data_IF_145057857241
#
_entry.id   IF_145057857241
#
_cell.length_a   1.000
_cell.length_b   1.000
_cell.length_c   1.000
_cell.angle_alpha   90.00
_cell.angle_beta   90.00
_cell.angle_gamma   90.00
#
_symmetry.space_group_name_H-M   'P 1'
#
loop_
_entity.id
_entity.type
_entity.pdbx_description
1 polymer ?
#
# COMPACT_ATOMS: atom_id res chain seq x y z
N UNK A 1 32.44 -4.46 -3.43
CA UNK A 1 31.72 -5.67 -3.57
C UNK A 1 30.94 -5.90 -2.14
N UNK A 2 31.27 -5.61 -0.95
CA UNK A 2 30.82 -5.23 -0.15
C UNK A 2 29.64 -5.19 0.41
N UNK A 3 28.75 -4.12 0.16
CA UNK A 3 27.64 -4.04 0.31
C UNK A 3 26.66 -4.91 -0.04
N UNK A 4 26.73 -5.49 -1.06
CA UNK A 4 25.35 -6.52 -1.56
C UNK A 4 24.99 -7.82 -0.07
N UNK A 5 26.12 -8.13 0.27
CA UNK A 5 25.95 -9.01 1.61
C UNK A 5 25.53 -9.32 2.52
N UNK A 6 25.36 -7.76 3.51
CA UNK A 6 24.80 -7.69 4.16
C UNK A 6 23.35 -7.17 4.48
N UNK A 7 22.60 -6.97 3.31
CA UNK A 7 21.06 -7.31 2.94
C UNK A 7 21.00 -8.34 3.07
N UNK A 8 21.33 -9.25 2.69
CA UNK A 8 21.05 -10.72 2.22
C UNK A 8 20.96 -11.52 3.57
N UNK A 9 21.92 -11.29 4.72
CA UNK A 9 21.64 -11.42 6.14
C UNK A 9 20.31 -11.09 7.04
N UNK A 10 20.13 -9.97 7.01
CA UNK A 10 19.11 -9.12 7.44
C UNK A 10 17.57 -9.50 7.47
N UNK A 11 17.27 -9.74 5.86
CA UNK A 11 16.17 -10.75 5.17
C UNK A 11 15.98 -12.55 5.73
N UNK A 12 17.04 -12.92 6.09
CA UNK A 12 16.96 -14.51 6.29
C UNK A 12 16.79 -14.80 7.80
N UNK A 13 17.49 -13.94 8.99
CA UNK A 13 17.20 -13.15 9.83
C UNK A 13 15.27 -12.81 10.25
N UNK A 14 14.60 -12.33 9.91
CA UNK A 14 13.18 -11.61 10.03
C UNK A 14 12.27 -13.16 9.61
N UNK A 15 13.14 -13.76 8.43
CA UNK A 15 12.15 -14.73 8.16
C UNK A 15 12.19 -16.24 8.68
N UNK A 16 13.32 -16.05 9.59
CA UNK A 16 13.70 -17.21 10.76
C UNK A 16 13.04 -17.12 12.40
N UNK A 17 12.93 -15.87 12.65
CA UNK A 17 12.32 -15.19 13.85
C UNK A 17 10.53 -15.43 13.53
N UNK A 18 10.11 -15.36 12.49
CA UNK A 18 8.68 -15.39 12.34
C UNK A 18 8.29 -17.03 11.97
N UNK A 19 9.23 -18.07 11.25
CA UNK A 19 9.15 -19.61 11.02
C UNK A 19 9.07 -19.74 12.93
N UNK A 20 9.87 -19.60 13.51
CA UNK A 20 10.11 -19.74 15.34
C UNK A 20 8.72 -19.72 15.79
N UNK A 21 8.39 -17.98 15.71
CA UNK A 21 7.11 -17.68 16.31
C UNK A 21 5.47 -18.59 15.48
N UNK A 22 5.84 -18.88 14.43
CA UNK A 22 4.72 -20.01 14.24
C UNK A 22 4.57 -21.11 14.52
N UNK A 23 5.57 -21.85 14.65
CA UNK A 23 6.37 -23.24 15.56
C UNK A 23 5.24 -23.18 16.95
N UNK A 24 5.52 -21.82 17.44
CA UNK A 24 5.50 -21.78 19.01
C UNK A 24 4.05 -21.84 19.33
N UNK A 25 3.25 -21.61 18.86
CA UNK A 25 1.36 -20.91 18.37
C UNK A 25 0.75 -22.26 18.34
N UNK A 26 1.58 -23.34 17.73
CA UNK A 26 1.04 -24.83 17.36
C UNK A 26 0.93 -25.98 18.71
N UNK A 27 2.32 -25.83 19.93
CA UNK A 27 2.35 -26.65 20.66
C UNK A 27 2.24 -26.16 22.22
N UNK A 28 0.23 -26.21 22.40
CA UNK A 28 0.03 -26.62 24.21
C UNK A 28 -1.42 -26.80 23.85
N UNK A 29 -1.69 -28.17 23.97
CA UNK A 29 -2.95 -28.62 24.14
C UNK A 29 -2.86 -30.06 24.62
N UNK A 30 -2.79 -30.17 26.42
CA UNK A 30 -3.39 -31.06 27.11
C UNK A 30 -4.50 -31.67 26.71
N UNK A 31 -4.28 -33.11 26.85
CA UNK A 31 -5.04 -34.39 27.13
C UNK A 31 -6.14 -33.99 27.79
N UNK A 32 -7.58 -33.77 27.85
CA UNK A 32 -8.52 -35.09 28.72
C UNK A 32 -9.65 -35.11 27.95
N UNK A 33 -9.92 -36.19 28.09
CA UNK A 33 -11.11 -37.35 27.03
C UNK A 33 -12.47 -36.93 27.77
N UNK A 34 -12.94 -36.56 26.99
CA UNK A 34 -14.97 -37.08 27.07
C UNK A 34 -15.50 -37.07 25.94
N UNK A 35 -15.87 -37.93 24.96
CA UNK A 35 -16.16 -38.19 24.00
C UNK A 35 -17.43 -37.42 24.10
N UNK A 36 -18.91 -36.87 22.19
CA UNK A 36 -19.68 -36.72 21.79
C UNK A 36 -19.55 -36.44 20.20
N UNK A 37 -20.08 -37.36 19.79
CA UNK A 37 -19.85 -37.23 18.15
C UNK A 37 -20.88 -35.93 17.82
N UNK A 38 -19.84 -34.89 17.23
CA UNK A 38 -20.94 -34.16 15.81
C UNK A 38 -19.92 -33.99 15.12
N UNK A 39 -20.17 -34.15 13.55
CA UNK A 39 -19.79 -34.30 12.68
C UNK A 39 -19.49 -33.25 11.89
N UNK A 40 -17.93 -32.87 11.91
CA UNK A 40 -17.41 -31.72 11.57
C UNK A 40 -17.57 -32.02 10.30
N UNK A 41 -18.71 -31.53 9.59
CA UNK A 41 -19.09 -31.49 7.76
C UNK A 41 -17.81 -30.56 7.17
N UNK A 42 -16.88 -31.31 6.33
CA UNK A 42 -16.15 -30.58 5.83
C UNK A 42 -17.00 -29.89 4.97
N UNK A 43 -16.93 -28.69 4.69
CA UNK A 43 -18.03 -27.84 3.49
C UNK A 43 -16.52 -27.77 2.69
N UNK A 44 -16.31 -28.50 1.71
CA UNK A 44 -15.98 -28.63 0.88
C UNK A 44 -16.56 -27.88 -0.92
N UNK A 45 -16.13 -26.56 -0.97
CA UNK A 45 -16.31 -26.40 -2.31
C UNK A 45 -17.68 -26.23 -3.47
N UNK A 46 -18.40 -24.91 -2.23
CA UNK A 46 -19.50 -24.39 -3.08
C UNK A 46 -19.61 -22.87 -3.23
N UNK A 47 -18.42 -22.49 -3.44
CA UNK A 47 -18.29 -21.30 -3.08
C UNK A 47 -17.54 -20.30 -4.25
N UNK A 48 -17.02 -21.57 -5.27
CA UNK A 48 -16.72 -20.85 -6.48
C UNK A 48 -17.99 -20.64 -7.46
N UNK A 49 -18.98 -21.05 -7.58
CA UNK A 49 -20.57 -21.00 -8.39
C UNK A 49 -21.27 -19.90 -7.41
N UNK A 50 -21.04 -19.89 -6.31
CA UNK A 50 -21.81 -18.11 -5.71
C UNK A 50 -20.98 -17.13 -6.45
N UNK A 51 -19.81 -16.70 -6.64
CA UNK A 51 -19.17 -15.82 -6.98
C UNK A 51 -19.40 -15.35 -8.38
N UNK A 52 -19.12 -16.53 -9.07
CA UNK A 52 -19.87 -15.80 -10.86
C UNK A 52 -20.83 -15.74 -10.62
N UNK A 53 -22.22 -16.19 -10.14
CA UNK A 53 -23.55 -15.56 -9.94
C UNK A 53 -23.20 -14.55 -9.40
N UNK A 54 -22.36 -13.66 -9.01
CA UNK A 54 -22.50 -12.45 -8.21
C UNK A 54 -22.13 -11.80 -9.40
N UNK A 55 -21.19 -11.84 -10.46
CA UNK A 55 -20.52 -10.66 -11.56
C UNK A 55 -21.53 -10.66 -12.47
N UNK A 56 -22.31 -12.14 -12.63
CA UNK A 56 -23.39 -12.45 -14.00
C UNK A 56 -24.71 -11.13 -13.27
N UNK A 57 -24.88 -10.71 -12.45
CA UNK A 57 -25.61 -10.01 -12.08
C UNK A 57 -25.53 -8.37 -12.61
N UNK A 58 -26.23 -7.77 -12.49
CA UNK A 58 -26.97 -6.33 -12.98
C UNK A 58 -26.11 -5.71 -12.06
N UNK A 59 -25.51 -4.64 -12.69
CA UNK A 59 -24.59 -3.82 -11.83
C UNK A 59 -25.17 -2.94 -10.41
N UNK A 60 -26.47 -2.64 -10.85
CA UNK A 60 -26.97 -1.81 -9.53
C UNK A 60 -27.24 -2.92 -8.11
N UNK A 61 -27.63 -4.04 -8.19
CA UNK A 61 -27.79 -5.77 -7.67
C UNK A 61 -26.24 -5.82 -7.32
N UNK A 62 -25.34 -5.94 -8.02
CA UNK A 62 -24.26 -5.85 -7.43
C UNK A 62 -23.81 -5.05 -6.47
N UNK A 63 -24.01 -3.69 -6.64
CA UNK A 63 -23.82 -2.50 -5.53
C UNK A 63 -24.20 -2.81 -4.46
N UNK A 64 -25.85 -3.08 -4.61
CA UNK A 64 -26.70 -3.12 -3.39
C UNK A 64 -26.15 -4.30 -2.25
N UNK A 65 -25.79 -5.66 -2.93
CA UNK A 65 -25.23 -6.65 -2.29
C UNK A 65 -23.89 -6.25 -1.84
N UNK A 66 -23.02 -5.51 -2.48
CA UNK A 66 -21.55 -5.07 -1.76
C UNK A 66 -21.85 -4.11 -0.81
N UNK A 67 -22.90 -3.31 -0.63
CA UNK A 67 -23.38 -2.39 0.23
C UNK A 67 -23.92 -3.34 1.60
N UNK A 68 -24.63 -4.23 1.65
CA UNK A 68 -25.12 -5.21 2.56
C UNK A 68 -24.10 -5.94 2.83
N UNK A 69 -23.34 -6.55 2.18
CA UNK A 69 -22.19 -7.49 2.76
C UNK A 69 -21.02 -6.29 4.02
N UNK A 70 -21.02 -5.06 3.07
CA UNK A 70 -20.06 -3.63 3.45
C UNK A 70 -20.58 -4.27 4.75
N UNK A 71 -21.57 -3.71 5.21
CA UNK A 71 -22.55 -3.28 6.37
C UNK A 71 -22.67 -4.48 7.39
N UNK A 72 -22.69 -5.60 6.98
CA UNK A 72 -22.42 -7.18 7.76
C UNK A 72 -21.02 -7.41 8.70
N UNK A 73 -20.29 -7.32 7.43
CA UNK A 73 -18.88 -8.25 7.64
C UNK A 73 -17.62 -6.96 8.33
N UNK A 74 -17.79 -5.44 8.07
CA UNK A 74 -17.15 -4.68 8.12
C UNK A 74 -16.15 -4.54 7.20
N UNK A 75 -16.25 -4.59 6.22
CA UNK A 75 -15.38 -4.59 4.73
C UNK A 75 -14.60 -3.73 5.13
N UNK A 76 -13.45 -3.93 4.77
CA UNK A 76 -12.28 -2.11 4.48
C UNK A 76 -12.43 -1.46 3.56
N UNK A 77 -12.55 -0.08 3.84
CA UNK A 77 -12.88 0.82 3.36
C UNK A 77 -12.10 0.86 1.53
N UNK A 78 -10.82 0.26 1.70
CA UNK A 78 -10.39 0.16 0.54
C UNK A 78 -10.29 -1.08 -0.46
N UNK A 79 -11.33 -1.59 0.03
CA UNK A 79 -11.46 -2.99 -1.01
C UNK A 79 -12.36 -2.51 -2.44
N UNK A 80 -11.71 -2.80 -3.69
CA UNK A 80 -12.29 -2.89 -4.99
C UNK A 80 -13.90 -3.26 -4.87
N UNK A 81 -14.66 -2.55 -5.37
CA UNK A 81 -15.77 -2.23 -5.96
C UNK A 81 -16.26 -3.35 -7.36
N UNK A 82 -15.60 -4.04 -7.67
CA UNK A 82 -15.66 -4.70 -9.50
C UNK A 82 -14.43 -5.35 -9.16
N UNK A 83 -14.33 -6.30 -10.18
CA UNK A 83 -13.22 -7.43 -10.67
C UNK A 83 -11.99 -6.44 -10.98
N UNK A 84 -11.12 -6.92 -10.98
CA UNK A 84 -9.38 -5.71 -11.36
C UNK A 84 -9.34 -6.36 -13.13
N UNK A 85 -10.20 -7.88 -13.08
CA UNK A 85 -9.88 -8.30 -14.57
C UNK A 85 -10.96 -8.72 -15.20
N UNK A 86 -11.41 -8.20 -16.76
CA UNK A 86 -12.70 -8.44 -16.82
C UNK A 86 -12.14 -9.91 -17.89
N UNK A 87 -11.10 -9.79 -18.18
CA UNK A 87 -10.20 -10.85 -19.29
C UNK A 87 -10.90 -11.10 -20.74
N UNK A 88 -11.43 -10.18 -21.22
CA UNK A 88 -11.51 -10.08 -22.64
C UNK A 88 -10.45 -10.44 -23.27
N UNK A 89 -11.03 -11.62 -24.28
CA UNK A 89 -9.75 -11.70 -24.88
C UNK A 89 -9.69 -11.17 -26.42
N UNK A 90 -8.98 -10.55 -26.81
CA UNK A 90 -8.21 -9.73 -27.76
C UNK A 90 -7.61 -10.37 -29.04
N UNK A 91 -8.27 -11.11 -29.87
CA UNK A 91 -7.42 -11.76 -31.44
C UNK A 91 -7.66 -10.58 -32.45
N UNK A 92 -6.51 -11.36 -33.29
CA UNK A 92 -6.67 -10.86 -34.38
C UNK A 92 -7.20 -10.83 -36.01
N UNK A 93 -6.89 -10.88 -37.10
CA UNK A 93 -7.95 -11.32 -37.76
C UNK A 93 -8.16 -12.31 -38.09
N UNK A 94 -6.91 -13.09 -38.01
CA UNK A 94 -6.58 -14.65 -37.82
C UNK A 94 -7.21 -15.76 -37.35
N UNK A 95 -7.67 -14.98 -35.69
CA UNK A 95 -7.95 -15.59 -34.71
C UNK A 95 -7.03 -15.92 -33.55
N UNK A 96 -5.50 -15.70 -33.58
CA UNK A 96 -5.12 -15.70 -32.45
C UNK A 96 -5.33 -14.60 -31.47
N UNK A 97 -5.25 -15.33 -30.37
CA UNK A 97 -5.40 -14.45 -28.86
C UNK A 97 -3.76 -13.68 -28.85
N UNK A 98 -3.55 -12.25 -28.89
CA UNK A 98 -2.98 -11.36 -28.86
C UNK A 98 -3.05 -10.76 -26.93
N UNK A 99 -3.98 -10.62 -26.74
CA UNK A 99 -4.36 -9.53 -25.18
C UNK A 99 -5.48 -10.11 -24.69
N UNK A 100 -5.22 -9.84 -23.35
CA UNK A 100 -6.56 -9.72 -22.12
C UNK A 100 -6.94 -8.33 -21.97
N UNK A 101 -7.98 -7.94 -21.84
CA UNK A 101 -8.52 -6.61 -22.19
C UNK A 101 -9.44 -5.98 -20.90
N UNK A 102 -9.55 -4.98 -20.64
CA UNK A 102 -11.06 -4.58 -19.86
C UNK A 102 -11.99 -4.49 -21.35
N UNK A 103 -13.23 -4.94 -20.18
CA UNK A 103 -14.75 -4.34 -20.85
C UNK A 103 -14.80 -3.08 -21.43
N UNK A 104 -14.21 -2.46 -20.75
CA UNK A 104 -14.34 -0.49 -21.21
C UNK A 104 -13.45 -0.82 -22.73
N UNK A 105 -12.33 -1.36 -22.78
CA UNK A 105 -11.34 -1.09 -23.48
C UNK A 105 -11.79 -1.87 -24.69
N UNK A 106 -12.38 -3.17 -24.83
CA UNK A 106 -13.31 -3.64 -25.65
C UNK A 106 -14.11 -2.86 -26.57
N UNK A 107 -15.13 -2.48 -25.67
CA UNK A 107 -16.42 -1.56 -26.18
C UNK A 107 -16.10 -0.48 -26.87
N UNK A 108 -14.34 0.12 -26.22
CA UNK A 108 -13.92 1.32 -26.44
C UNK A 108 -13.87 0.73 -29.06
N UNK A 109 -13.20 -0.34 -28.61
CA UNK A 109 -12.43 -1.03 -30.12
C UNK A 109 -13.69 -1.31 -30.79
N UNK A 110 -14.93 -1.30 -30.51
CA UNK A 110 -15.88 -1.82 -30.60
C UNK A 110 -16.79 -0.57 -31.35
N UNK A 111 -16.80 0.14 -30.86
CA UNK A 111 -17.30 1.57 -30.81
C UNK A 111 -16.81 2.05 -32.09
N UNK A 112 -15.35 1.87 -32.15
CA UNK A 112 -14.82 2.99 -33.39
C UNK A 112 -15.08 2.11 -34.42
N UNK A 113 -15.96 1.07 -34.31
CA UNK A 113 -15.41 -0.08 -35.85
C UNK A 113 -14.35 -0.77 -35.71
N UNK A 114 -13.17 -0.76 -34.97
CA UNK A 114 -11.98 -1.16 -35.11
C UNK A 114 -12.15 -2.85 -34.67
N UNK A 115 -13.09 -3.39 -34.19
CA UNK A 115 -13.15 -4.95 -33.58
C UNK A 115 -15.12 -5.51 -33.75
N UNK A 116 -14.89 -6.69 -33.82
CA UNK A 116 -16.35 -6.86 -33.50
C UNK A 116 -16.53 -8.28 -32.44
N UNK A 117 -17.67 -8.09 -31.66
CA UNK A 117 -17.82 -9.09 -30.68
C UNK A 117 -18.23 -10.43 -31.39
N UNK A 118 -17.01 -11.60 -31.03
CA UNK A 118 -17.49 -13.17 -31.43
C UNK A 118 -17.48 -14.16 -30.36
N UNK A 119 -17.74 -13.62 -29.13
CA UNK A 119 -19.00 -14.12 -27.81
C UNK A 119 -18.50 -12.47 -27.00
N UNK A 120 -19.33 -13.23 -25.63
CA UNK A 120 -19.56 -12.71 -24.58
C UNK A 120 -17.98 -12.13 -24.15
N UNK A 121 -17.41 -13.08 -24.57
CA UNK A 121 -15.29 -12.43 -23.64
C UNK A 121 -14.65 -12.19 -25.13
N UNK A 122 -14.73 -12.51 -25.94
CA UNK A 122 -14.28 -12.16 -27.25
C UNK A 122 -14.02 -11.14 -28.40
N UNK A 123 -13.69 -10.38 -28.53
CA UNK A 123 -13.08 -9.64 -29.76
C UNK A 123 -12.30 -9.66 -30.60
N UNK A 124 -12.64 -9.59 -32.25
CA UNK A 124 -12.05 -9.91 -33.09
C UNK A 124 -11.50 -8.49 -33.48
N UNK A 125 -10.18 -8.00 -33.87
CA UNK A 125 -9.83 -6.67 -34.74
C UNK A 125 -10.46 -7.29 -36.48
N UNK A 126 -10.54 -5.74 -36.82
CA UNK A 126 -10.70 -5.71 -38.15
C UNK A 126 -9.28 -5.50 -38.88
N UNK A 127 -8.53 -5.21 -38.01
CA UNK A 127 -7.41 -4.66 -39.17
C UNK A 127 -5.95 -5.67 -38.20
N UNK A 128 -4.75 -5.57 -38.87
CA UNK A 128 -3.82 -6.00 -38.41
C UNK A 128 -3.05 -4.98 -37.77
N UNK A 129 -2.94 -5.65 -36.00
CA UNK A 129 -2.53 -4.56 -35.26
C UNK A 129 -0.20 -4.48 -35.88
N UNK A 130 0.17 -3.59 -35.69
CA UNK A 130 1.18 -3.09 -36.08
C UNK A 130 2.42 -3.26 -34.55
N UNK A 131 2.12 -4.22 -33.50
CA UNK A 131 2.43 -4.43 -32.35
C UNK A 131 1.98 -5.97 -32.39
N UNK A 132 2.84 -7.12 -32.88
CA UNK A 132 2.63 -8.32 -32.31
C UNK A 132 2.77 -8.77 -31.18
N UNK A 133 2.07 -8.68 -30.06
CA UNK A 133 2.54 -9.55 -28.46
C UNK A 133 3.11 -10.77 -29.15
N UNK A 134 4.93 -10.58 -28.77
CA UNK A 134 5.58 -11.42 -29.08
C UNK A 134 5.30 -13.12 -28.23
N UNK A 135 4.19 -13.34 -28.42
CA UNK A 135 3.83 -14.84 -27.92
C UNK A 135 3.75 -14.84 -26.18
N UNK A 136 3.89 -13.44 -25.30
CA UNK A 136 4.28 -13.31 -24.09
C UNK A 136 2.65 -13.54 -23.18
N UNK A 137 3.23 -14.72 -22.83
CA UNK A 137 2.13 -15.34 -21.96
C UNK A 137 1.38 -14.64 -20.84
N UNK A 138 2.16 -13.84 -20.08
CA UNK A 138 1.61 -12.57 -19.53
C UNK A 138 0.34 -11.95 -19.93
N UNK A 139 0.41 -11.35 -20.82
CA UNK A 139 -0.54 -10.38 -21.51
C UNK A 139 -1.36 -11.27 -22.26
N UNK A 140 -1.42 -12.62 -22.87
CA UNK A 140 -2.63 -13.42 -23.27
C UNK A 140 -3.43 -14.32 -22.63
N UNK A 141 -2.84 -14.98 -21.47
CA UNK A 141 -3.56 -15.68 -20.56
C UNK A 141 -4.88 -14.81 -19.89
N UNK A 142 -5.90 -15.54 -19.05
CA UNK A 142 -6.50 -15.15 -18.56
C UNK A 142 -6.17 -15.21 -17.04
N UNK A 143 -6.24 -13.94 -16.00
CA UNK A 143 -6.03 -13.89 -14.78
C UNK A 143 -7.02 -13.90 -13.79
N UNK A 144 -6.75 -14.58 -12.61
CA UNK A 144 -7.47 -14.75 -11.28
C UNK A 144 -8.18 -13.53 -10.88
N UNK A 145 -9.10 -13.17 -10.38
CA UNK A 145 -9.80 -12.18 -9.55
C UNK A 145 -9.72 -12.63 -7.90
N UNK A 146 -8.29 -13.80 -7.28
CA UNK A 146 -8.17 -14.27 -6.15
C UNK A 146 -6.95 -12.99 -5.47
N UNK A 147 -6.68 -13.72 -4.67
CA UNK A 147 -5.39 -12.77 -3.89
C UNK A 147 -4.72 -13.91 -4.19
N UNK A 148 -3.54 -13.09 -5.27
CA UNK A 148 -2.52 -14.09 -5.11
C UNK A 148 -1.40 -14.44 -4.46
N UNK A 149 -1.54 -14.52 -2.88
CA UNK A 149 -0.68 -14.80 -2.14
C UNK A 149 -1.49 -15.83 -1.41
N UNK A 150 -2.70 -15.97 -1.17
CA UNK A 150 -3.56 -17.29 -0.72
C UNK A 150 -4.66 -17.90 -1.49
N UNK A 151 -4.22 -17.39 -2.57
CA UNK A 151 -5.76 -17.88 -3.66
C UNK A 151 -6.98 -17.50 -3.14
N UNK A 152 -7.49 -17.15 -1.56
CA UNK A 152 -9.04 -16.56 -1.37
C UNK A 152 -9.86 -15.89 -2.30
N UNK A 153 -10.70 -15.87 -2.82
CA UNK A 153 -12.03 -14.78 -3.27
C UNK A 153 -12.53 -14.29 -2.35
N UNK A 154 -13.01 -12.72 -2.94
CA UNK A 154 -14.10 -12.18 -2.35
C UNK A 154 -13.57 -10.71 -2.19
N UNK A 155 -13.75 -9.90 -1.23
CA UNK A 155 -13.22 -8.70 -0.62
C UNK A 155 -11.62 -9.06 -1.28
N UNK A 156 -11.35 -7.61 -2.26
CA UNK A 156 -9.98 -8.11 -2.46
C UNK A 156 -9.47 -6.16 -2.45
N UNK A 157 -8.34 -6.07 -2.48
CA UNK A 157 -7.11 -4.50 -2.73
C UNK A 157 -6.05 -4.74 -3.82
N UNK A 158 -6.06 -3.75 -4.29
CA UNK A 158 -4.84 -3.33 -5.62
C UNK A 158 -3.44 -3.30 -4.32
N UNK A 159 -2.77 -3.89 -4.95
CA UNK A 159 -1.62 -3.86 -4.42
C UNK A 159 -0.47 -3.08 -5.11
N UNK A 160 0.47 -2.43 -4.84
CA UNK A 160 1.11 -1.59 -5.97
C UNK A 160 2.43 -2.42 -5.34
N UNK A 161 3.21 -3.28 -6.32
CA UNK A 161 4.42 -3.95 -5.81
C UNK A 161 5.39 -2.77 -5.91
N UNK A 162 5.50 -1.86 -6.58
CA UNK A 162 6.51 -0.60 -6.40
C UNK A 162 5.45 0.18 -5.53
N UNK A 163 5.80 0.36 -4.08
CA UNK A 163 5.01 1.60 -3.40
C UNK A 163 4.60 3.22 -4.23
N UNK A 164 2.92 3.13 -3.70
CA UNK A 164 2.60 4.30 -4.41
C UNK A 164 3.44 5.73 -4.06
N UNK A 165 3.72 5.89 -2.74
CA UNK A 165 4.66 6.79 -2.81
C UNK A 165 6.20 6.90 -3.41
N UNK A 166 6.40 6.05 -3.80
CA UNK A 166 7.87 6.44 -4.85
C UNK A 166 7.26 6.24 -6.47
N UNK A 167 5.97 5.15 -6.60
CA UNK A 167 5.36 5.32 -8.29
C UNK A 167 4.74 6.85 -8.09
N UNK A 168 4.29 7.55 -7.19
CA UNK A 168 3.38 9.09 -7.69
C UNK A 168 4.98 10.33 -7.60
N UNK A 169 6.12 9.73 -7.52
CA UNK A 169 7.06 11.25 -7.90
C UNK A 169 7.76 10.24 -8.95
N UNK A 170 8.08 9.45 -9.62
CA UNK A 170 8.46 9.02 -10.96
C UNK A 170 7.96 9.20 -12.16
N UNK A 171 8.32 10.03 -13.25
CA UNK A 171 8.12 10.37 -14.44
C UNK A 171 6.80 9.77 -14.79
N UNK A 172 5.74 9.99 -16.15
CA UNK A 172 4.86 9.77 -16.24
C UNK A 172 4.90 8.46 -17.03
N UNK A 173 6.01 8.30 -17.66
CA UNK A 173 6.15 7.12 -18.58
C UNK A 173 6.17 5.77 -17.70
N UNK A 174 6.70 6.09 -16.50
CA UNK A 174 6.95 5.04 -15.54
C UNK A 174 5.47 4.71 -14.22
N UNK A 175 4.29 5.49 -14.73
CA UNK A 175 3.63 5.26 -14.23
C UNK A 175 2.47 4.59 -14.84
N UNK A 176 2.97 3.22 -15.73
CA UNK A 176 2.09 2.70 -16.51
C UNK A 176 1.09 1.54 -15.26
N UNK A 177 -0.16 1.68 -15.31
CA UNK A 177 -0.90 1.26 -14.89
C UNK A 177 -1.23 -1.09 -15.54
N UNK A 178 0.37 -1.10 -15.66
CA UNK A 178 0.23 -2.71 -16.15
C UNK A 178 0.22 -3.49 -15.14
N UNK A 179 -1.19 -4.68 -15.21
CA UNK A 179 -1.65 -5.82 -14.62
C UNK A 179 0.04 -6.39 -14.11
N UNK A 180 0.81 -6.34 -14.35
CA UNK A 180 2.37 -6.79 -13.83
C UNK A 180 2.80 -5.97 -12.76
N UNK A 181 2.99 -4.84 -12.21
CA UNK A 181 3.02 -4.05 -11.05
C UNK A 181 1.75 -3.89 -9.62
N UNK A 182 0.89 -4.55 -10.54
CA UNK A 182 -0.46 -4.29 -9.63
C UNK A 182 -1.08 -5.80 -9.15
N UNK A 183 -1.39 -6.25 -8.19
CA UNK A 183 -1.67 -7.60 -7.98
C UNK A 183 -2.83 -7.13 -6.85
N UNK A 184 -3.52 -8.36 -7.14
CA UNK A 184 -4.56 -8.54 -6.00
C UNK A 184 -4.50 -9.37 -4.81
N UNK A 185 -3.95 -8.66 -3.70
CA UNK A 185 -4.45 -9.20 -1.97
C UNK A 185 -5.81 -8.88 -1.67
N UNK A 186 -6.05 -10.23 -0.56
CA UNK A 186 -7.12 -9.76 0.52
C UNK A 186 -6.56 -8.88 1.66
N UNK A 187 -7.49 -8.55 2.41
CA UNK A 187 -7.32 -7.23 3.01
C UNK A 187 -6.03 -8.01 4.12
N UNK A 188 -6.20 -9.65 5.04
CA UNK A 188 -5.63 -9.83 5.57
C UNK A 188 -3.82 -9.93 4.47
N UNK A 189 -3.28 -10.72 3.59
CA UNK A 189 -2.20 -10.70 3.04
C UNK A 189 -1.79 -9.32 2.65
N UNK A 190 -3.11 -8.20 2.22
CA UNK A 190 -2.29 -6.50 2.35
C UNK A 190 -1.90 -6.43 3.37
N UNK A 191 -2.19 -6.33 4.59
CA UNK A 191 -1.99 -5.96 5.69
C UNK A 191 -0.35 -6.26 6.00
N UNK A 192 -0.21 -7.99 6.30
CA UNK A 192 0.90 -8.71 6.04
C UNK A 192 2.30 -7.75 5.41
N UNK A 193 1.76 -7.60 3.71
CA UNK A 193 2.21 -7.11 2.99
C UNK A 193 2.99 -5.68 3.32
N UNK A 194 1.72 -4.90 3.73
CA UNK A 194 2.14 -3.37 4.13
C UNK A 194 3.32 -3.40 5.72
N UNK A 195 2.91 -4.16 6.31
CA UNK A 195 4.40 -4.17 7.00
C UNK A 195 5.58 -4.59 7.07
N UNK A 196 5.69 -5.08 6.18
CA UNK A 196 6.96 -5.57 5.57
C UNK A 196 7.20 -4.73 4.94
N UNK A 197 6.63 -3.87 3.72
CA UNK A 197 6.66 -2.56 3.26
C UNK A 197 7.22 -1.59 3.57
N UNK A 198 6.64 -1.40 5.08
CA UNK A 198 6.65 -0.48 5.85
C UNK A 198 8.54 -0.53 6.35
N UNK A 199 8.88 -1.60 6.48
CA UNK A 199 10.04 -1.80 7.56
C UNK A 199 11.37 -1.55 6.44
N UNK A 200 10.86 -2.29 5.31
CA UNK A 200 11.65 -2.11 4.07
C UNK A 200 12.06 -0.65 3.84
N UNK A 201 11.01 0.41 3.45
CA UNK A 201 10.93 1.17 2.69
C UNK A 201 11.99 2.19 3.98
N UNK A 202 11.73 2.00 4.95
CA UNK A 202 12.09 2.76 6.42
C UNK A 202 14.10 2.65 6.47
N UNK A 203 13.99 1.48 6.08
CA UNK A 203 15.52 0.85 5.62
C UNK A 203 16.32 2.04 4.75
N UNK A 204 15.58 1.58 3.48
CA UNK A 204 16.12 2.27 2.33
C UNK A 204 15.68 3.89 1.85
N UNK A 205 14.74 4.42 2.88
CA UNK A 205 14.75 5.97 2.94
C UNK A 205 16.00 6.16 4.44
N UNK A 206 16.33 5.85 4.99
CA UNK A 206 17.26 5.86 6.53
C UNK A 206 18.78 5.79 5.33
N UNK A 207 19.16 4.29 4.53
CA UNK A 207 20.33 4.54 4.07
C UNK A 207 20.50 5.77 2.89
N UNK A 208 19.56 6.61 2.63
CA UNK A 208 19.84 7.53 1.36
C UNK A 208 19.78 9.01 2.88
N UNK A 209 19.73 9.33 3.46
CA UNK A 209 19.43 9.89 4.43
C UNK A 209 20.94 9.77 4.71
N UNK A 210 21.44 11.88 4.39
CA UNK A 210 22.56 11.97 4.59
C UNK A 210 23.26 12.88 5.23
N UNK A 211 21.92 14.01 5.72
CA UNK A 211 21.97 14.51 6.47
C UNK A 211 20.60 14.48 7.31
N UNK A 212 21.09 14.84 8.76
CA UNK A 212 19.92 14.30 9.67
C UNK A 212 19.09 15.64 10.16
N UNK A 213 19.52 16.76 9.86
CA UNK A 213 18.67 18.02 9.85
C UNK A 213 17.26 18.05 9.00
N UNK A 214 17.32 17.05 7.96
CA UNK A 214 16.28 16.92 7.20
C UNK A 214 15.23 15.91 7.17
N UNK A 215 15.87 15.43 8.31
CA UNK A 215 15.00 14.08 8.76
C UNK A 215 13.82 14.77 9.04
N UNK A 216 13.32 15.68 10.12
CA UNK A 216 12.39 15.91 11.22
C UNK A 216 11.18 16.68 10.46
N UNK A 217 10.30 16.76 9.93
CA UNK A 217 9.27 17.42 9.32
C UNK A 217 8.87 18.65 10.46
N UNK A 218 8.97 18.05 11.53
CA UNK A 218 8.42 19.08 12.71
C UNK A 218 9.41 19.33 13.37
N UNK A 219 9.96 20.76 13.88
CA UNK A 219 10.82 20.72 15.21
C UNK A 219 10.30 21.70 16.23
N UNK A 220 10.74 21.38 17.23
CA UNK A 220 10.34 21.67 18.52
C UNK A 220 10.87 22.75 19.08
N UNK A 221 9.91 24.04 19.19
CA UNK A 221 10.38 25.40 19.73
C UNK A 221 10.54 25.22 21.46
N UNK A 222 11.93 25.41 22.16
CA UNK A 222 11.97 24.47 23.42
C UNK A 222 11.64 25.75 24.25
N UNK A 223 11.29 27.06 23.74
CA UNK A 223 10.69 28.26 24.70
C UNK A 223 9.20 28.06 24.76
N UNK A 224 8.46 27.42 23.49
CA UNK A 224 7.37 27.24 24.48
C UNK A 224 6.91 25.91 24.51
N UNK A 225 7.00 25.29 24.12
CA UNK A 225 7.32 23.82 25.26
C UNK A 225 7.44 23.69 26.60
N UNK A 226 8.63 24.71 27.02
CA UNK A 226 8.73 24.89 28.20
C UNK A 226 7.49 25.91 29.22
N UNK A 227 7.09 26.98 28.28
CA UNK A 227 5.74 27.59 28.81
C UNK A 227 4.49 26.64 28.63
N UNK A 228 4.32 25.56 28.12
CA UNK A 228 3.34 24.78 28.13
C UNK A 228 3.74 23.67 29.07
N UNK A 229 4.48 23.81 29.37
CA UNK A 229 5.29 22.49 30.13
C UNK A 229 5.10 23.03 31.98
N UNK A 230 5.27 24.32 32.19
CA UNK A 230 4.97 25.44 33.40
C UNK A 230 3.71 25.78 33.44
N UNK A 231 2.51 25.67 32.38
CA UNK A 231 1.72 26.27 32.54
C UNK A 231 0.67 24.69 33.08
N UNK A 232 1.08 23.66 32.30
CA UNK A 232 0.40 22.13 32.64
C UNK A 232 0.97 21.75 33.88
N UNK A 233 2.10 21.94 34.85
CA UNK A 233 2.55 22.12 36.34
C UNK A 233 2.02 22.90 37.38
N UNK A 234 1.55 24.29 36.86
CA UNK A 234 0.88 25.04 37.44
C UNK A 234 -0.55 24.47 37.77
N UNK A 235 -1.21 24.26 36.89
CA UNK A 235 -2.81 23.41 36.64
C UNK A 235 -2.70 22.40 37.24
N UNK A 236 -2.36 21.40 37.20
CA UNK A 236 -2.38 20.09 37.92
C UNK A 236 -1.52 19.83 39.09
N UNK A 237 -0.63 20.39 39.55
CA UNK A 237 0.17 20.02 40.70
C UNK A 237 0.26 21.10 41.54
N UNK A 238 -0.07 22.63 41.31
CA UNK A 238 0.64 23.52 41.94
C UNK A 238 0.70 23.39 43.73
N UNK A 239 -0.50 22.76 44.17
CA UNK A 239 -0.36 22.48 45.48
C UNK A 239 0.55 21.19 46.33
N UNK A 240 1.42 20.72 45.29
CA UNK A 240 2.89 19.47 45.38
C UNK A 240 3.85 20.23 45.02
N UNK A 241 4.32 21.19 44.46
CA UNK A 241 5.23 21.86 43.86
C UNK A 241 5.88 22.99 44.74
N UNK A 242 7.10 22.41 44.99
CA UNK A 242 8.03 23.67 45.85
C UNK A 242 8.03 25.29 45.29
N UNK A 243 7.76 26.10 46.47
CA UNK A 243 7.63 27.50 46.16
C UNK A 243 8.54 28.39 44.93
N UNK A 244 9.68 28.32 45.37
CA UNK A 244 10.97 28.09 44.07
C UNK A 244 10.04 28.16 42.88
N UNK A 245 9.54 27.09 42.44
CA UNK A 245 9.26 26.06 41.17
C UNK A 245 7.90 26.76 40.76
N UNK A 246 7.15 27.06 42.06
CA UNK A 246 6.00 28.00 41.23
C UNK A 246 6.13 29.44 40.92
N UNK A 247 6.97 29.88 41.63
CA UNK A 247 7.64 31.30 41.52
C UNK A 247 7.93 31.48 39.93
N UNK A 248 8.80 30.25 39.84
CA UNK A 248 9.52 30.20 38.17
C UNK A 248 8.69 30.13 36.81
N UNK A 249 7.76 29.14 37.12
CA UNK A 249 6.37 28.91 36.41
C UNK A 249 6.13 29.69 36.10
N UNK A 250 4.93 30.21 37.16
CA UNK A 250 4.51 31.81 37.03
C UNK A 250 5.15 32.65 36.05
N UNK A 251 6.23 33.13 36.50
CA UNK A 251 7.32 33.72 35.92
C UNK A 251 7.42 33.49 34.29
N UNK A 252 7.77 32.20 34.12
CA UNK A 252 7.77 31.74 32.52
C UNK A 252 6.59 32.16 31.80
N UNK A 253 4.83 31.56 32.65
CA UNK A 253 3.64 31.47 31.70
C UNK A 253 3.54 33.23 31.41
N UNK A 254 3.87 34.23 32.33
CA UNK A 254 3.06 35.30 32.70
C UNK A 254 4.41 36.39 31.43
N UNK A 255 5.68 36.01 31.17
CA UNK A 255 6.06 36.61 30.46
C UNK A 255 5.96 35.97 28.93
N UNK A 256 5.34 35.15 28.67
CA UNK A 256 5.29 34.70 27.31
C UNK A 256 3.03 35.17 26.77
N UNK A 257 2.70 34.73 28.07
CA UNK A 257 1.61 35.66 27.76
C UNK A 257 1.48 37.31 27.73
N UNK A 258 2.66 37.84 28.50
CA UNK A 258 2.58 39.59 28.28
C UNK A 258 1.36 39.93 29.82
N UNK A 259 1.29 39.22 30.51
CA UNK A 259 0.24 39.49 31.65
C UNK A 259 1.48 39.54 32.78
N UNK A 260 0.52 40.61 33.17
CA UNK A 260 1.49 41.54 34.43
C UNK A 260 1.19 41.34 35.55
N UNK A 261 2.40 41.73 36.53
CA UNK A 261 2.58 40.33 37.63
C UNK A 261 1.59 40.84 38.94
N UNK A 262 0.81 41.52 38.93
CA UNK A 262 -0.47 41.88 39.74
C UNK A 262 -1.41 41.33 39.46
N UNK A 263 -1.72 40.76 38.34
CA UNK A 263 -2.62 39.93 37.83
C UNK A 263 -2.96 38.62 38.26
N UNK A 264 -3.26 38.03 38.82
CA UNK A 264 -3.39 36.71 39.36
C UNK A 264 -3.91 35.61 38.01
N UNK A 265 -2.79 34.67 37.45
CA UNK A 265 -2.63 33.58 36.86
C UNK A 265 -4.59 32.56 36.85
N UNK A 266 -5.08 33.33 36.17
CA UNK A 266 -6.08 32.55 35.75
C UNK A 266 -6.34 31.03 34.95
N UNK A 267 -7.41 30.34 35.61
CA UNK A 267 -7.19 28.88 34.82
C UNK A 267 -7.73 28.75 33.40
N UNK A 268 -8.28 29.65 32.80
CA UNK A 268 -8.38 30.57 31.56
C UNK A 268 -6.73 31.10 30.96
N UNK A 269 -5.89 31.42 31.49
CA UNK A 269 -4.30 32.30 30.96
C UNK A 269 -3.68 30.52 31.13
N UNK A 270 -3.97 29.94 32.26
CA UNK A 270 -2.80 28.84 32.21
C UNK A 270 -3.24 27.50 30.66
N UNK A 271 -4.49 27.28 30.55
CA UNK A 271 -5.24 26.63 29.86
C UNK A 271 -4.63 27.20 28.10
N UNK A 272 -4.50 28.76 27.99
CA UNK A 272 -3.83 29.45 26.96
C UNK A 272 -2.55 29.14 27.00
N UNK A 273 -1.93 29.35 27.76
CA UNK A 273 -0.51 28.99 27.40
C UNK A 273 -0.43 27.49 27.22
N UNK A 274 -1.10 26.11 27.63
CA UNK A 274 -1.10 24.95 27.45
C UNK A 274 -1.47 24.75 25.98
N UNK A 275 -2.42 25.46 25.23
CA UNK A 275 -2.48 25.50 23.74
C UNK A 275 -1.68 26.25 22.90
N UNK A 276 -0.74 26.64 23.46
CA UNK A 276 0.46 27.23 22.68
C UNK A 276 0.81 25.87 21.45
N UNK A 277 0.86 26.41 20.26
CA UNK A 277 1.17 25.78 19.28
C UNK A 277 3.04 25.79 19.37
N UNK A 278 3.79 24.70 20.10
CA UNK A 278 5.28 24.39 20.07
C UNK A 278 5.74 23.93 19.05
N UNK A 279 5.18 23.87 17.60
CA UNK A 279 5.54 23.16 16.12
C UNK A 279 6.06 23.99 15.88
N UNK A 280 7.08 23.68 14.54
CA UNK A 280 7.89 24.59 13.56
C UNK A 280 8.10 24.01 12.46
N UNK A 281 7.49 24.19 11.49
CA UNK A 281 7.67 23.31 10.38
C UNK A 281 9.65 23.61 10.39
N UNK A 282 9.94 22.42 10.15
CA UNK A 282 11.18 22.35 9.15
C UNK A 282 11.64 22.66 7.37
N UNK A 283 12.11 24.10 7.16
CA UNK A 283 11.75 24.22 6.24
C UNK A 283 12.70 23.59 4.95
N UNK A 284 13.89 22.80 5.55
CA UNK A 284 14.90 21.53 5.16
C UNK A 284 14.49 20.72 5.10
N UNK A 285 13.49 20.07 5.15
CA UNK A 285 12.31 18.68 5.33
C UNK A 285 12.79 18.56 4.40
N UNK A 286 13.28 16.84 3.96
CA UNK A 286 12.95 16.37 2.51
C UNK A 286 12.43 14.91 3.05
N UNK A 287 11.46 14.44 2.52
CA UNK A 287 10.55 13.00 2.46
C UNK A 287 11.47 11.84 2.08
N UNK A 288 11.38 11.21 2.90
CA UNK A 288 11.85 9.87 2.39
C UNK A 288 11.61 9.38 1.06
N UNK A 289 10.32 9.49 0.46
CA UNK A 289 10.30 9.41 -0.47
C UNK A 289 10.40 10.23 -1.83
N UNK A 290 11.14 11.37 -1.58
CA UNK A 290 11.48 12.41 -2.33
C UNK A 290 12.75 12.05 -2.36
N UNK A 291 13.98 11.91 -1.22
CA UNK A 291 15.31 11.42 -1.23
C UNK A 291 15.33 10.00 -2.55
N UNK A 292 14.54 8.78 -2.34
CA UNK A 292 14.47 7.93 -3.24
C UNK A 292 14.11 8.23 -4.70
N UNK A 293 13.55 9.00 -4.80
CA UNK A 293 13.00 9.77 -6.08
C UNK A 293 13.95 10.24 -6.72
N UNK A 294 14.34 11.58 -6.28
CA UNK A 294 15.78 11.99 -6.50
C UNK A 294 17.01 11.17 -6.91
N UNK A 295 17.37 10.16 -6.01
CA UNK A 295 18.19 9.06 -6.33
C UNK A 295 17.83 8.19 -7.57
N UNK A 296 16.90 8.06 -7.79
CA UNK A 296 16.60 7.38 -9.02
C UNK A 296 16.60 8.42 -10.32
N UNK A 297 16.15 9.05 -10.37
CA UNK A 297 16.23 10.28 -11.13
C UNK A 297 17.66 10.43 -11.48
N UNK A 298 18.67 10.31 -10.74
CA UNK A 298 19.83 10.57 -11.22
C UNK A 298 20.79 9.33 -11.64
N UNK A 299 20.22 8.62 -11.42
CA UNK A 299 20.59 7.00 -11.93
C UNK A 299 20.12 6.85 -13.55
N UNK A 300 19.02 7.65 -13.76
CA UNK A 300 18.57 7.50 -15.38
C UNK A 300 17.67 6.20 -15.21
N UNK A 301 17.10 5.58 -16.31
CA UNK A 301 16.02 4.81 -16.86
C UNK A 301 16.62 3.50 -16.16
N UNK A 302 17.99 3.23 -16.23
CA UNK A 302 18.39 1.87 -16.01
C UNK A 302 17.92 1.86 -14.17
N UNK A 303 18.51 2.48 -13.31
CA UNK A 303 18.26 2.64 -12.44
C UNK A 303 16.27 2.66 -11.98
N UNK A 304 15.99 2.85 -12.47
CA UNK A 304 14.83 3.00 -12.34
C UNK A 304 14.12 1.13 -12.73
N UNK A 305 14.49 1.05 -13.56
CA UNK A 305 14.28 -0.46 -13.98
C UNK A 305 14.60 -1.15 -13.18
N UNK A 306 15.76 -1.29 -12.53
CA UNK A 306 16.35 -2.30 -11.34
C UNK A 306 15.50 -1.91 -10.34
N UNK A 307 15.23 -0.51 -9.95
CA UNK A 307 14.49 -0.71 -8.54
C UNK A 307 13.18 -1.06 -8.83
N UNK A 308 12.83 -1.51 -10.19
CA UNK A 308 11.22 -2.27 -10.01
C UNK A 308 11.46 -3.52 -9.90
N UNK A 309 12.17 -4.18 -10.58
CA UNK A 309 12.88 -5.81 -10.46
C UNK A 309 13.06 -6.15 -9.08
N UNK A 310 13.62 -5.05 -8.40
CA UNK A 310 14.34 -5.33 -6.76
C UNK A 310 12.78 -4.84 -6.21
N UNK A 311 12.27 -4.31 -6.40
CA UNK A 311 10.39 -4.40 -5.51
C UNK A 311 9.79 -6.05 -6.12
N UNK A 312 10.08 -6.15 -7.06
CA UNK A 312 9.26 -7.52 -7.45
C UNK A 312 10.11 -8.47 -6.63
N UNK A 313 11.30 -8.59 -6.87
CA UNK A 313 11.97 -9.70 -5.86
C UNK A 313 11.73 -9.61 -4.65
N UNK A 314 11.71 -8.54 -4.00
CA UNK A 314 11.08 -8.38 -2.63
C UNK A 314 9.64 -8.71 -2.33
N UNK A 315 9.07 -8.37 -3.04
CA UNK A 315 7.34 -9.02 -2.73
C UNK A 315 7.30 -10.76 -2.98
N UNK A 316 8.19 -10.77 -3.94
CA UNK A 316 8.18 -12.95 -4.12
C UNK A 316 8.86 -13.45 -3.11
N UNK A 317 10.32 -12.62 -2.66
CA UNK A 317 10.81 -13.13 -1.30
C UNK A 317 9.45 -12.79 0.02
N UNK A 318 9.28 -11.65 0.21
CA UNK A 318 8.65 -11.84 1.26
C UNK A 318 7.20 -12.46 1.29
N UNK A 319 6.29 -12.43 0.02
CA UNK A 319 4.93 -12.70 0.45
C UNK A 319 4.99 -13.85 -0.14
N UNK A 320 5.73 -14.65 -0.78
CA UNK A 320 5.62 -15.44 -1.64
C UNK A 320 4.54 -16.40 -1.77
N UNK A 321 3.89 -15.31 -3.16
CA UNK A 321 2.31 -15.33 -3.65
C UNK A 321 2.78 -17.16 -4.12
N UNK A 322 1.18 -17.69 -4.04
CA UNK A 322 1.29 -19.26 -4.62
C UNK A 322 0.31 -19.19 -6.12
N UNK A 323 -0.27 -18.10 -6.13
CA UNK A 323 -1.03 -17.75 -7.12
C UNK A 323 -1.15 -16.87 -8.36
N UNK A 324 0.36 -16.46 -8.96
CA UNK A 324 0.86 -15.14 -9.71
C UNK A 324 0.25 -15.64 -10.71
N UNK A 325 0.00 -14.74 -11.78
CA UNK A 325 -0.46 -14.73 -12.87
C UNK A 325 0.13 -15.67 -14.20
N UNK A 326 -0.25 -16.73 -14.35
CA UNK A 326 1.11 -17.20 -15.84
C UNK A 326 2.03 -16.44 -16.41
N UNK A 327 2.93 -16.82 -16.24
CA UNK A 327 4.02 -15.68 -17.02
C UNK A 327 4.59 -14.68 -16.14
N UNK A 328 4.25 -13.98 -15.24
CA UNK A 328 4.64 -13.10 -14.29
C UNK A 328 5.93 -13.55 -13.67
N UNK A 329 6.64 -12.58 -14.07
CA UNK A 329 8.24 -12.39 -13.73
C UNK A 329 9.23 -11.16 -13.53
N UNK A 330 9.94 -11.62 -12.44
CA UNK A 330 10.73 -10.62 -11.48
C UNK A 330 11.54 -9.55 -12.83
N UNK A 331 12.05 -9.95 -13.86
CA UNK A 331 12.97 -9.74 -14.98
C UNK A 331 12.08 -9.12 -15.89
N UNK A 332 10.56 -9.26 -16.19
CA UNK A 332 10.21 -8.79 -17.19
C UNK A 332 10.02 -7.28 -17.50
N UNK A 333 10.11 -6.99 -19.08
CA UNK A 333 10.47 -5.31 -19.37
C UNK A 333 9.75 -4.59 -18.18
N UNK A 334 10.36 -3.24 -17.96
CA UNK A 334 9.29 -2.14 -17.23
C UNK A 334 9.11 -1.22 -18.47
N UNK A 335 7.85 -1.10 -18.38
CA UNK A 335 7.15 -0.41 -19.60
C UNK A 335 7.55 1.10 -19.26
N UNK A 336 8.06 1.65 -20.37
CA UNK A 336 9.02 3.09 -20.48
C UNK A 336 7.63 3.88 -21.91
N UNK A 337 6.36 3.97 -21.91
CA UNK A 337 5.39 4.61 -22.40
C UNK A 337 6.34 6.04 -22.92
N UNK A 338 7.15 5.91 -24.24
CA UNK A 338 8.39 7.01 -25.23
C UNK A 338 6.97 7.88 -25.74
N UNK A 339 5.55 6.99 -25.73
CA UNK A 339 4.60 8.62 -26.56
C UNK A 339 4.47 9.20 -25.63
N UNK A 340 4.03 8.94 -24.50
CA UNK A 340 3.56 9.94 -23.05
C UNK A 340 4.32 11.10 -23.52
N UNK A 341 4.89 12.33 -24.37
CA UNK A 341 5.34 13.53 -24.45
C UNK A 341 4.86 14.59 -23.53
N UNK A 342 5.42 15.02 -22.69
CA UNK A 342 5.76 15.83 -21.72
C UNK A 342 4.50 17.46 -22.45
N UNK A 343 3.50 17.38 -22.48
CA UNK A 343 2.85 18.22 -23.04
C UNK A 343 1.02 17.96 -22.31
N UNK A 344 0.92 18.53 -21.27
CA UNK A 344 -0.03 19.05 -21.13
C UNK A 344 -0.25 19.60 -18.89
#
# INVERSE_FOLDING_TARGET
MSIVVASIATVASVVWIWRRRSEYTSGNGRKDASATSSEERIVTCDEDHSQQRYYDLPPHLQRQIYKERRRKEKIPFLAMKSPMYDNIIMRDPDGKALSTISNKKAQWYVSKGLAEWTSPTNILLLFEPSGRSNGDTYTSSPKSNSCVACGVSGHMMRHYIVPYAYRSLLPNRYKSHQSHDVVILCPKCHLYCEQCYHEHRSQLEDSLRTDPQTAARLHTDPHKQHVRSAALALLRWKGKLPGSRIDEYEKTVRQYLRVPCDCPLSEELLQQAIDVDYTIQNPNYISGSDLVANHLMQGGHNRIADFVKEWRAFFLNTVQPRHLPKGWRVDAPVACNEHKVEGD
#
